data_IF_539407551425
#
_entry.id   IF_539407551425
#
_cell.length_a   1.000
_cell.length_b   1.000
_cell.length_c   1.000
_cell.angle_alpha   90.00
_cell.angle_beta   90.00
_cell.angle_gamma   90.00
#
_symmetry.space_group_name_H-M   'P 1'
#
loop_
_entity.id
_entity.type
_entity.pdbx_description
1 polymer ?
#
# COMPACT_ATOMS: atom_id res chain seq x y z
N UNK A 1 6.26 90.48 27.53
CA UNK A 1 6.49 89.50 26.56
C UNK A 1 6.58 88.33 27.47
N UNK A 2 6.50 88.06 27.91
CA UNK A 2 6.65 86.54 28.82
C UNK A 2 5.65 86.04 29.51
N UNK A 3 4.24 85.94 29.20
CA UNK A 3 2.97 85.48 29.70
C UNK A 3 2.68 84.23 28.75
N UNK A 4 3.47 83.98 27.32
CA UNK A 4 3.17 82.49 26.73
C UNK A 4 3.98 81.63 27.22
N UNK A 5 4.59 81.61 27.80
CA UNK A 5 5.33 80.36 28.46
C UNK A 5 5.04 79.28 29.60
N UNK A 6 3.93 80.19 30.19
CA UNK A 6 3.11 80.44 31.53
C UNK A 6 1.88 79.41 31.44
N UNK A 7 1.37 78.78 30.27
CA UNK A 7 0.36 78.61 30.00
C UNK A 7 0.05 77.09 30.01
N UNK A 8 -1.11 76.38 30.69
CA UNK A 8 -0.84 75.06 31.25
C UNK A 8 -1.04 74.38 29.43
N UNK A 9 -1.66 74.70 28.86
CA UNK A 9 -1.98 74.55 27.44
C UNK A 9 -0.40 74.08 26.52
N UNK A 10 0.55 74.83 26.62
CA UNK A 10 1.82 74.56 25.91
C UNK A 10 1.64 72.88 26.64
N UNK A 11 2.33 72.95 27.47
CA UNK A 11 2.75 71.58 28.51
C UNK A 11 1.90 70.37 28.19
N UNK A 12 0.43 70.55 28.28
CA UNK A 12 -0.52 69.83 27.99
C UNK A 12 0.27 69.17 26.57
N UNK A 13 0.13 70.46 25.25
CA UNK A 13 0.21 69.92 23.94
C UNK A 13 1.77 68.99 23.81
N UNK A 14 3.05 69.44 24.86
CA UNK A 14 3.93 68.78 24.31
C UNK A 14 3.94 67.35 25.39
N UNK A 15 3.09 67.18 26.26
CA UNK A 15 2.95 66.15 26.76
C UNK A 15 2.15 64.95 25.73
N UNK A 16 0.96 65.80 25.04
CA UNK A 16 0.31 65.03 24.28
C UNK A 16 1.04 64.51 23.03
N UNK A 17 1.85 64.90 22.45
CA UNK A 17 2.94 64.88 21.27
C UNK A 17 3.77 63.82 21.65
N UNK A 18 4.40 63.79 22.57
CA UNK A 18 5.45 62.61 23.21
C UNK A 18 4.73 61.01 23.09
N UNK A 19 3.32 61.29 23.69
CA UNK A 19 2.54 60.21 23.79
C UNK A 19 2.49 59.33 22.65
N UNK A 20 1.74 60.58 21.63
CA UNK A 20 1.23 59.96 20.42
C UNK A 20 2.78 59.41 19.98
N UNK A 21 4.14 60.23 19.67
CA UNK A 21 5.52 59.69 19.32
C UNK A 21 5.28 57.74 19.83
N UNK A 22 5.34 57.81 21.40
CA UNK A 22 5.44 56.96 21.77
C UNK A 22 4.28 55.55 21.63
N UNK A 23 2.77 56.04 21.59
CA UNK A 23 1.85 54.89 20.97
C UNK A 23 2.36 54.57 19.62
N UNK A 24 2.86 55.68 18.44
CA UNK A 24 3.09 54.88 16.88
C UNK A 24 4.23 54.48 17.41
N UNK A 25 5.28 54.43 17.35
CA UNK A 25 6.20 54.17 17.81
C UNK A 25 6.25 52.18 18.74
N UNK A 26 5.12 52.23 19.50
CA UNK A 26 5.12 51.14 20.32
C UNK A 26 3.56 50.35 19.09
N UNK A 27 2.99 50.82 18.57
CA UNK A 27 2.17 50.17 17.48
C UNK A 27 2.85 49.45 16.46
N UNK A 28 4.07 50.46 15.91
CA UNK A 28 4.47 49.76 14.69
C UNK A 28 5.73 48.65 15.35
N UNK A 29 6.04 48.55 16.33
CA UNK A 29 6.72 47.33 16.76
C UNK A 29 6.03 46.04 17.10
N UNK A 30 4.63 46.87 17.89
CA UNK A 30 3.70 45.08 18.06
C UNK A 30 3.72 45.08 16.23
N UNK A 31 3.01 45.77 15.63
CA UNK A 31 2.63 45.30 14.02
C UNK A 31 3.92 44.47 13.21
N UNK A 32 5.24 44.87 13.61
CA UNK A 32 6.44 43.67 13.19
C UNK A 32 6.48 42.28 14.26
N UNK A 33 5.85 42.74 14.88
CA UNK A 33 6.05 41.02 15.82
C UNK A 33 4.58 40.62 15.57
N UNK A 34 3.83 41.03 15.51
CA UNK A 34 2.48 40.04 15.00
C UNK A 34 3.03 39.51 13.69
N UNK A 35 3.33 40.36 12.84
CA UNK A 35 3.82 39.79 11.27
C UNK A 35 5.01 38.66 11.64
N UNK A 36 5.57 39.07 12.42
CA UNK A 36 6.84 37.88 12.61
C UNK A 36 6.32 36.59 13.55
N UNK A 37 5.30 36.61 14.13
CA UNK A 37 4.48 35.33 14.83
C UNK A 37 3.49 34.61 13.51
N UNK A 38 3.16 35.15 12.83
CA UNK A 38 1.98 35.13 11.64
C UNK A 38 3.44 34.19 10.51
N UNK A 39 4.13 34.94 10.41
CA UNK A 39 5.24 34.34 9.21
C UNK A 39 6.03 33.13 10.16
N UNK A 40 5.91 32.81 11.68
CA UNK A 40 6.48 31.58 12.13
C UNK A 40 5.08 30.60 12.26
N UNK A 41 3.99 31.16 12.57
CA UNK A 41 3.47 30.31 12.45
C UNK A 41 3.05 29.49 10.83
N UNK A 42 3.17 30.07 10.08
CA UNK A 42 2.76 29.69 8.89
C UNK A 42 4.13 28.90 8.43
N UNK A 43 5.05 29.20 8.83
CA UNK A 43 6.03 28.19 8.73
C UNK A 43 6.26 27.08 9.58
N UNK A 44 5.87 26.81 10.66
CA UNK A 44 5.35 26.21 11.89
C UNK A 44 4.46 24.44 10.68
N UNK A 45 3.69 25.17 10.42
CA UNK A 45 2.72 24.53 9.86
C UNK A 45 2.70 23.81 8.70
N UNK A 46 3.24 24.53 7.60
CA UNK A 46 3.88 24.00 6.48
C UNK A 46 5.30 22.58 6.93
N UNK A 47 5.90 23.30 8.31
CA UNK A 47 7.10 22.09 8.25
C UNK A 47 6.39 20.71 9.29
N UNK A 48 5.36 20.87 9.47
CA UNK A 48 4.43 20.15 10.39
C UNK A 48 3.60 19.21 9.12
N UNK A 49 2.88 19.49 7.86
CA UNK A 49 2.40 19.16 7.20
C UNK A 49 3.52 18.13 6.39
N UNK A 50 4.66 18.86 5.97
CA UNK A 50 5.38 17.92 5.58
C UNK A 50 6.45 16.84 6.58
N UNK A 51 6.21 17.23 7.55
CA UNK A 51 6.51 15.62 8.60
C UNK A 51 5.35 14.64 8.05
N UNK A 52 4.26 14.89 8.87
CA UNK A 52 3.10 14.26 8.01
C UNK A 52 3.02 13.22 6.81
N UNK A 53 3.69 14.11 6.19
CA UNK A 53 3.97 13.63 4.92
C UNK A 53 4.97 12.75 4.42
N UNK A 54 5.95 12.91 5.29
CA UNK A 54 7.47 12.11 5.40
C UNK A 54 7.16 10.70 6.44
N UNK A 55 5.98 11.02 7.34
CA UNK A 55 5.80 9.66 7.99
C UNK A 55 4.84 8.81 7.64
N UNK A 56 3.86 9.32 6.49
CA UNK A 56 3.45 8.61 5.78
C UNK A 56 3.96 8.06 5.06
N UNK A 57 4.72 8.24 3.89
CA UNK A 57 5.53 7.65 2.97
C UNK A 57 6.52 6.69 3.80
N UNK A 58 6.90 7.32 4.60
CA UNK A 58 7.83 5.82 5.31
C UNK A 58 7.20 4.56 5.87
N UNK A 59 5.64 5.02 6.30
CA UNK A 59 5.29 4.02 6.52
C UNK A 59 5.00 3.22 5.34
N UNK A 60 3.80 3.86 4.41
CA UNK A 60 3.60 2.84 3.51
C UNK A 60 4.81 2.18 2.78
N UNK A 61 6.17 2.75 2.99
CA UNK A 61 7.42 1.77 2.16
C UNK A 61 7.44 0.66 2.93
N UNK A 62 7.19 0.76 4.30
CA UNK A 62 7.56 -0.27 5.35
C UNK A 62 6.24 -1.41 5.36
N UNK A 63 4.91 -0.71 4.83
CA UNK A 63 3.85 -1.85 5.09
C UNK A 63 3.89 -2.23 3.53
N UNK A 64 4.10 -2.02 2.73
CA UNK A 64 3.89 -2.13 1.38
C UNK A 64 2.58 -0.56 0.62
N UNK A 65 2.00 0.14 1.69
CA UNK A 65 1.61 1.19 1.17
C UNK A 65 -0.25 0.56 0.40
N UNK A 66 -0.10 0.61 -0.72
CA UNK A 66 -1.06 0.37 -1.78
C UNK A 66 -0.65 -0.72 -2.54
N UNK A 67 0.07 -1.60 -2.58
CA UNK A 67 0.51 -2.11 -3.61
C UNK A 67 0.48 -3.42 -3.22
N UNK A 68 -0.26 -4.54 -4.30
CA UNK A 68 -1.00 -5.51 -3.84
C UNK A 68 0.57 -6.64 -4.78
N UNK A 69 0.62 -7.64 -4.63
CA UNK A 69 1.32 -8.52 -4.95
C UNK A 69 -0.23 -9.76 -5.39
N UNK A 70 0.52 -10.67 -6.50
CA UNK A 70 -0.42 -11.90 -7.33
C UNK A 70 0.29 -12.37 -7.91
N UNK A 71 -0.15 -14.11 -8.02
CA UNK A 71 0.68 -15.39 -8.94
C UNK A 71 0.09 -15.24 -9.81
N UNK A 72 0.61 -15.12 -10.87
CA UNK A 72 0.36 -15.70 -12.21
C UNK A 72 1.00 -17.01 -12.98
N UNK A 73 0.41 -18.35 -13.31
CA UNK A 73 1.30 -19.54 -13.93
C UNK A 73 1.68 -18.95 -15.11
N UNK A 74 3.12 -20.07 -15.18
CA UNK A 74 3.52 -20.12 -16.18
C UNK A 74 3.87 -21.28 -16.85
N UNK A 75 4.27 -21.61 -18.12
CA UNK A 75 4.17 -22.58 -18.42
C UNK A 75 5.33 -22.25 -19.07
N UNK A 76 6.41 -23.63 -18.67
CA UNK A 76 7.94 -23.83 -19.02
C UNK A 76 7.71 -24.87 -19.87
N UNK A 77 8.09 -24.39 -21.10
CA UNK A 77 7.93 -25.42 -22.69
C UNK A 77 8.91 -26.59 -22.60
N UNK A 78 9.86 -26.84 -21.68
CA UNK A 78 10.76 -27.88 -21.73
C UNK A 78 10.54 -28.92 -20.82
N UNK A 79 9.15 -29.26 -19.71
CA UNK A 79 9.11 -29.76 -18.95
C UNK A 79 7.86 -30.44 -18.59
N UNK A 80 6.86 -30.27 -19.44
CA UNK A 80 5.46 -30.31 -18.38
C UNK A 80 5.16 -30.12 -17.02
N UNK A 81 5.76 -29.24 -16.79
CA UNK A 81 5.82 -27.90 -15.83
C UNK A 81 5.31 -26.97 -15.66
N UNK A 82 3.96 -26.14 -14.30
CA UNK A 82 4.06 -25.21 -14.55
C UNK A 82 5.03 -24.81 -13.11
N UNK A 83 6.17 -23.51 -13.82
CA UNK A 83 6.18 -22.35 -12.79
C UNK A 83 5.02 -21.27 -12.56
N UNK A 84 5.37 -20.64 -11.40
CA UNK A 84 4.27 -19.16 -10.70
C UNK A 84 5.67 -17.75 -11.36
N UNK A 85 4.77 -16.96 -11.60
CA UNK A 85 5.72 -15.69 -11.08
C UNK A 85 4.65 -14.75 -10.37
N UNK A 86 5.35 -14.22 -9.40
CA UNK A 86 4.71 -13.42 -8.64
C UNK A 86 5.52 -11.96 -9.14
N UNK A 87 4.10 -10.87 -8.78
CA UNK A 87 4.18 -9.58 -9.77
C UNK A 87 3.44 -9.09 -8.46
N UNK A 88 3.86 -7.74 -8.61
CA UNK A 88 3.23 -6.74 -8.07
C UNK A 88 2.95 -5.79 -8.62
N UNK A 89 1.76 -4.56 -7.62
CA UNK A 89 1.04 -3.69 -8.80
C UNK A 89 0.95 -2.72 -7.93
N UNK A 90 1.59 -1.33 -7.45
CA UNK A 90 1.51 -0.45 -6.88
C UNK A 90 2.96 0.37 -6.82
N UNK A 91 2.65 1.67 -5.96
CA UNK A 91 3.60 2.42 -5.98
C UNK A 91 5.29 1.86 -4.65
N UNK A 92 4.80 1.43 -3.71
CA UNK A 92 5.79 0.71 -2.54
C UNK A 92 6.49 -0.67 -3.00
N UNK A 93 7.16 -0.86 -2.40
CA UNK A 93 8.39 -1.72 -2.45
C UNK A 93 7.05 -3.20 -1.08
N UNK A 94 6.82 -4.54 -1.25
CA UNK A 94 6.83 -5.63 -0.75
C UNK A 94 7.86 -6.36 0.22
N UNK A 95 7.55 -6.25 1.52
CA UNK A 95 8.51 -7.04 2.23
C UNK A 95 7.89 -8.31 2.84
N UNK A 96 8.88 -8.98 3.17
CA UNK A 96 8.87 -10.81 4.01
C UNK A 96 7.78 -11.16 3.18
N UNK A 97 7.31 -11.27 2.22
CA UNK A 97 6.26 -11.93 1.69
C UNK A 97 6.03 -13.45 2.13
N UNK A 98 5.35 -14.01 2.14
CA UNK A 98 4.56 -15.23 2.69
C UNK A 98 3.73 -15.76 1.75
N UNK A 99 3.98 -16.91 1.13
CA UNK A 99 3.33 -17.62 0.05
C UNK A 99 2.45 -18.92 0.41
N UNK A 100 1.55 -19.36 0.89
CA UNK A 100 1.35 -20.32 1.33
C UNK A 100 0.47 -20.80 0.01
N UNK A 101 0.76 -22.00 -1.43
CA UNK A 101 -0.20 -22.53 -1.99
C UNK A 101 -1.05 -24.09 -1.83
N UNK A 102 -1.94 -23.82 -1.48
CA UNK A 102 -3.09 -25.07 -1.55
C UNK A 102 -3.75 -25.42 -2.83
N UNK A 103 -3.46 -27.15 -3.50
CA UNK A 103 -4.15 -27.66 -4.10
C UNK A 103 -5.56 -28.29 -3.84
N UNK A 104 -6.39 -27.20 -4.36
CA UNK A 104 -7.80 -28.08 -4.23
C UNK A 104 -8.51 -28.92 -4.41
N UNK A 105 -8.41 -29.60 -5.56
CA UNK A 105 -8.72 -31.08 -5.97
C UNK A 105 -8.08 -31.74 -4.80
N UNK A 106 -6.54 -31.84 -4.36
CA UNK A 106 -6.11 -32.51 -3.02
C UNK A 106 -6.54 -32.25 -1.94
N UNK A 107 -7.07 -30.77 -1.62
CA UNK A 107 -6.94 -30.68 -0.74
C UNK A 107 -8.94 -31.60 0.14
N UNK A 108 -9.76 -31.02 -1.00
CA UNK A 108 -11.21 -31.76 -0.72
C UNK A 108 -10.95 -32.87 -0.77
N UNK A 109 -9.59 -34.27 -1.37
CA UNK A 109 -9.50 -35.47 -1.06
C UNK A 109 -9.44 -35.33 0.25
N UNK A 110 -8.81 -34.52 1.51
CA UNK A 110 -8.71 -34.96 2.70
C UNK A 110 -10.10 -35.24 3.40
N UNK A 111 -10.07 -36.27 4.34
CA UNK A 111 -11.24 -36.55 4.75
C UNK A 111 -11.69 -35.97 6.04
N UNK A 112 -10.32 -35.97 7.08
CA UNK A 112 -10.39 -35.40 8.23
C UNK A 112 -9.38 -34.68 8.41
N UNK A 113 -9.60 -33.41 8.86
CA UNK A 113 -8.74 -32.02 8.99
C UNK A 113 -8.47 -32.08 10.91
N UNK A 114 -7.21 -32.30 11.20
CA UNK A 114 -6.79 -32.04 12.04
C UNK A 114 -5.40 -31.42 11.91
N UNK A 115 -4.96 -31.20 13.04
CA UNK A 115 -3.47 -30.68 13.01
C UNK A 115 -2.67 -31.17 12.11
N UNK A 116 -2.35 -32.19 12.40
CA UNK A 116 -1.32 -33.18 11.55
C UNK A 116 -1.51 -33.52 9.75
N UNK A 117 -2.83 -32.98 9.38
CA UNK A 117 -3.52 -33.41 8.02
C UNK A 117 -3.43 -31.47 7.39
N UNK A 118 -3.66 -30.68 8.54
CA UNK A 118 -3.46 -29.27 7.74
C UNK A 118 -2.76 -28.91 6.61
N UNK A 119 -1.43 -29.31 6.41
CA UNK A 119 -0.37 -28.64 5.26
C UNK A 119 -0.80 -30.16 4.30
N UNK A 120 -1.29 -31.17 4.28
CA UNK A 120 -1.41 -32.17 3.45
C UNK A 120 -1.86 -31.81 2.13
N UNK A 121 -2.64 -30.59 2.30
CA UNK A 121 -3.34 -30.10 0.94
C UNK A 121 -2.33 -28.94 0.37
N UNK A 122 -0.81 -28.75 1.00
CA UNK A 122 -0.32 -27.65 0.34
C UNK A 122 0.42 -28.42 -0.77
N UNK A 123 0.24 -26.98 -1.58
CA UNK A 123 1.25 -27.56 -3.07
C UNK A 123 2.50 -27.07 -2.55
N UNK A 124 2.91 -25.99 -2.04
CA UNK A 124 4.57 -25.18 -1.37
C UNK A 124 4.10 -24.04 -0.62
N UNK A 125 4.91 -23.92 -0.48
CA UNK A 125 5.14 -22.84 0.45
C UNK A 125 6.51 -21.95 0.37
N UNK A 126 6.48 -20.79 -0.11
CA UNK A 126 7.34 -19.39 0.92
C UNK A 126 7.17 -18.51 1.30
N UNK A 127 8.80 -18.14 1.84
CA UNK A 127 8.93 -17.50 2.91
C UNK A 127 9.45 -16.05 2.96
N UNK A 128 9.74 -15.17 3.43
CA UNK A 128 10.71 -13.52 3.70
C UNK A 128 11.02 -13.30 1.78
N UNK A 129 10.21 -13.27 1.05
CA UNK A 129 10.39 -12.49 -0.14
C UNK A 129 10.36 -11.25 -0.12
N UNK A 130 11.37 -10.48 -1.02
CA UNK A 130 10.84 -9.07 -0.93
C UNK A 130 11.20 -9.00 -2.57
N UNK A 131 10.07 -8.06 -3.18
CA UNK A 131 9.35 -7.70 -4.08
C UNK A 131 9.83 -6.08 -4.01
N UNK A 132 10.37 -5.35 -5.29
CA UNK A 132 10.59 -4.02 -4.82
C UNK A 132 9.33 -3.82 -5.68
N UNK A 133 9.39 -2.38 -6.11
CA UNK A 133 8.57 -1.48 -7.21
C UNK A 133 8.53 -2.31 -8.34
N UNK A 134 7.01 -2.88 -9.09
CA UNK A 134 6.95 -2.72 -9.72
C UNK A 134 8.10 -4.41 -10.51
N UNK A 135 8.34 -4.73 -9.79
CA UNK A 135 9.25 -6.21 -9.80
C UNK A 135 8.68 -6.95 -9.86
N UNK A 136 9.01 -8.20 -10.75
CA UNK A 136 8.54 -9.41 -11.11
C UNK A 136 9.34 -10.64 -10.58
N UNK A 137 9.16 -11.96 -9.90
CA UNK A 137 9.97 -12.81 -8.91
C UNK A 137 9.51 -14.65 -9.98
N UNK A 138 10.10 -15.12 -10.38
CA UNK A 138 9.72 -16.73 -10.75
C UNK A 138 10.23 -17.51 -9.71
N UNK A 139 8.95 -17.63 -8.95
CA UNK A 139 9.03 -18.96 -7.92
C UNK A 139 9.18 -20.58 -8.53
N UNK A 140 10.51 -20.50 -8.35
CA UNK A 140 11.00 -21.97 -9.05
C UNK A 140 10.46 -23.04 -7.41
N UNK A 141 8.84 -23.16 -8.17
CA UNK A 141 8.58 -24.57 -7.71
C UNK A 141 7.82 -25.48 -8.76
N UNK A 142 8.28 -26.01 -9.02
CA UNK A 142 8.06 -27.37 -10.13
C UNK A 142 6.60 -28.13 -9.80
N UNK A 143 4.98 -27.63 -10.86
CA UNK A 143 4.38 -28.71 -10.08
C UNK A 143 3.93 -29.49 -11.44
N UNK A 144 4.36 -30.83 -11.01
CA UNK A 144 4.46 -31.65 -12.75
C UNK A 144 2.94 -32.07 -13.19
N UNK A 145 2.71 -32.03 -14.38
CA UNK A 145 1.53 -31.85 -14.72
C UNK A 145 1.21 -33.61 -15.65
N UNK A 146 0.07 -33.89 -15.05
CA UNK A 146 -0.62 -34.62 -15.97
C UNK A 146 -1.14 -34.17 -17.12
N UNK A 147 -0.98 -34.13 -18.20
CA UNK A 147 -1.94 -33.50 -19.09
C UNK A 147 -3.07 -34.47 -19.59
N UNK A 148 -4.28 -33.96 -20.01
CA UNK A 148 -4.35 -32.61 -19.59
C UNK A 148 -4.50 -32.32 -18.25
N UNK A 149 -4.11 -31.54 -18.29
CA UNK A 149 -3.69 -31.11 -16.53
C UNK A 149 -4.73 -29.50 -16.47
N UNK A 150 -5.31 -29.63 -15.28
CA UNK A 150 -6.82 -28.48 -15.17
C UNK A 150 -6.09 -28.58 -13.71
N UNK A 151 -5.42 -27.05 -13.24
CA UNK A 151 -4.96 -26.73 -11.83
C UNK A 151 -6.17 -25.67 -11.22
N UNK A 152 -6.40 -25.56 -9.86
CA UNK A 152 -7.25 -24.93 -9.22
C UNK A 152 -6.40 -24.82 -7.89
N UNK A 153 -6.10 -23.84 -7.27
CA UNK A 153 -5.18 -23.25 -6.69
C UNK A 153 -5.34 -21.91 -5.70
N UNK A 154 -5.76 -21.81 -4.59
CA UNK A 154 -5.96 -21.05 -3.37
C UNK A 154 -4.14 -20.81 -2.95
N UNK A 155 -3.95 -19.34 -3.04
CA UNK A 155 -2.79 -18.95 -2.80
C UNK A 155 -3.19 -17.73 -1.89
N UNK A 156 -2.79 -18.02 -0.21
CA UNK A 156 -2.91 -17.69 0.63
C UNK A 156 -1.50 -16.68 0.96
N UNK A 157 -1.44 -15.22 0.52
CA UNK A 157 -0.12 -14.06 0.41
C UNK A 157 -0.54 -13.23 1.39
N UNK A 158 0.79 -13.23 2.54
CA UNK A 158 0.80 -12.22 3.71
C UNK A 158 2.35 -11.50 3.54
N UNK A 159 1.90 -10.45 3.75
CA UNK A 159 3.13 -9.60 4.11
C UNK A 159 3.14 -8.62 5.04
N UNK A 160 3.93 -7.22 5.53
CA UNK A 160 3.39 -6.53 6.75
C UNK A 160 2.90 -6.10 7.08
N UNK A 161 1.98 -5.46 5.66
CA UNK A 161 0.60 -4.76 5.76
C UNK A 161 -0.80 -5.44 6.06
N UNK A 162 -0.64 -6.33 5.52
CA UNK A 162 -1.40 -7.14 4.66
C UNK A 162 -1.71 -8.72 4.72
N UNK A 163 -3.04 -9.07 4.16
CA UNK A 163 -2.88 -10.50 3.65
C UNK A 163 -4.07 -10.48 3.27
N UNK A 164 -4.21 -11.50 2.05
CA UNK A 164 -5.20 -11.63 0.79
C UNK A 164 -4.98 -13.48 0.30
N UNK A 165 -6.16 -13.46 -0.37
CA UNK A 165 -6.37 -14.33 -0.73
C UNK A 165 -6.69 -14.95 -2.40
N UNK A 166 -5.81 -15.36 -3.03
CA UNK A 166 -5.87 -15.03 -4.43
C UNK A 166 -6.69 -16.96 -5.24
N UNK A 167 -7.75 -17.14 -5.44
CA UNK A 167 -7.91 -18.25 -6.49
C UNK A 167 -7.35 -18.08 -7.84
N UNK A 168 -6.63 -18.94 -8.38
CA UNK A 168 -6.02 -19.16 -9.30
C UNK A 168 -7.18 -20.42 -10.02
N UNK A 169 -7.85 -20.59 -11.44
CA UNK A 169 -7.99 -21.42 -11.78
C UNK A 169 -7.14 -21.42 -13.42
N UNK A 170 -6.81 -22.59 -13.76
CA UNK A 170 -6.46 -22.71 -15.16
C UNK A 170 -6.30 -24.03 -15.57
N UNK A 171 -6.25 -24.25 -16.92
CA UNK A 171 -6.08 -25.21 -17.89
C UNK A 171 -5.14 -25.40 -18.64
N UNK A 172 -4.82 -26.64 -19.12
CA UNK A 172 -3.63 -26.46 -20.27
C UNK A 172 -4.33 -27.51 -21.73
N UNK A 173 -4.34 -26.80 -22.98
CA UNK A 173 -4.46 -27.59 -23.76
C UNK A 173 -3.62 -27.01 -25.07
N UNK A 174 -3.70 -28.54 -25.82
CA UNK A 174 -2.52 -28.17 -27.06
C UNK A 174 -1.01 -26.89 -26.66
N UNK A 175 -0.86 -27.71 -25.33
CA UNK A 175 0.07 -26.75 -25.09
C UNK A 175 0.70 -25.74 -24.97
N UNK A 176 -0.82 -24.88 -24.40
CA UNK A 176 -1.26 -23.63 -24.38
C UNK A 176 -1.73 -23.43 -23.01
N UNK A 177 -1.03 -22.78 -21.95
CA UNK A 177 -1.63 -22.39 -20.91
C UNK A 177 -2.85 -21.70 -21.23
N UNK A 178 -4.03 -22.09 -20.55
CA UNK A 178 -5.62 -20.97 -20.50
C UNK A 178 -5.84 -20.29 -19.25
N UNK A 179 -5.57 -19.37 -18.68
CA UNK A 179 -5.77 -18.78 -17.09
C UNK A 179 -7.19 -18.46 -17.58
N UNK A 180 -8.21 -18.95 -16.59
CA UNK A 180 -9.41 -19.16 -16.65
C UNK A 180 -10.01 -18.05 -15.44
N UNK A 181 -9.21 -17.91 -14.31
CA UNK A 181 -9.95 -17.11 -13.72
C UNK A 181 -8.38 -16.60 -12.57
N UNK A 182 -8.22 -15.38 -12.33
CA UNK A 182 -7.33 -14.11 -11.19
C UNK A 182 -8.31 -13.93 -10.25
N UNK A 183 -8.60 -14.34 -8.57
CA UNK A 183 -9.78 -13.36 -8.21
C UNK A 183 -8.68 -13.40 -7.20
N UNK A 184 -7.84 -11.67 -6.34
CA UNK A 184 -7.59 -11.77 -5.43
C UNK A 184 -8.39 -10.92 -4.17
N UNK A 185 -8.86 -11.36 -3.30
CA UNK A 185 -9.75 -10.97 -2.11
C UNK A 185 -8.63 -10.74 -0.91
N UNK A 186 -8.88 -9.52 -0.18
CA UNK A 186 -8.92 -9.86 1.28
C UNK A 186 -9.14 -11.10 1.97
N UNK A 187 -8.42 -11.17 3.44
CA UNK A 187 -8.84 -12.49 4.07
C UNK A 187 -10.18 -12.65 4.21
N UNK A 188 -10.84 -11.37 4.75
CA UNK A 188 -12.30 -11.81 4.90
C UNK A 188 -13.34 -12.34 3.79
N UNK A 189 -13.00 -12.29 2.67
CA UNK A 189 -13.34 -12.50 1.53
C UNK A 189 -14.63 -11.34 0.85
N UNK A 190 -14.50 -10.38 1.43
CA UNK A 190 -16.01 -9.36 1.44
C UNK A 190 -15.41 -8.29 0.03
N UNK A 191 -14.26 -7.84 0.16
CA UNK A 191 -13.66 -7.09 -0.81
C UNK A 191 -12.47 -7.74 -2.00
N UNK A 192 -13.04 -7.56 -3.10
CA UNK A 192 -12.64 -7.56 -4.09
C UNK A 192 -11.21 -6.74 -4.83
N UNK A 193 -10.08 -7.24 -4.70
CA UNK A 193 -8.77 -6.20 -5.06
C UNK A 193 -8.93 -5.52 -6.38
N UNK A 194 -8.65 -7.20 -7.00
CA UNK A 194 -8.12 -7.61 -8.19
C UNK A 194 -8.96 -8.87 -8.80
N UNK A 195 -9.80 -8.72 -9.87
CA UNK A 195 -9.93 -9.74 -10.97
C UNK A 195 -9.51 -9.50 -12.46
N UNK A 196 -9.32 -10.93 -12.87
CA UNK A 196 -8.67 -10.94 -14.22
C UNK A 196 -9.14 -11.98 -14.54
N UNK A 197 -9.99 -12.30 -15.87
CA UNK A 197 -10.78 -13.07 -16.41
C UNK A 197 -10.35 -13.31 -17.53
N UNK A 198 -9.20 -14.18 -18.28
CA UNK A 198 -8.95 -14.17 -19.97
C UNK A 198 -9.89 -14.83 -20.90
N UNK A 199 -9.99 -14.20 -22.19
CA UNK A 199 -11.30 -14.75 -22.88
C UNK A 199 -11.29 -16.07 -23.28
N UNK A 200 -10.24 -16.69 -22.50
CA UNK A 200 -10.33 -18.14 -23.15
C UNK A 200 -11.16 -19.16 -22.30
N UNK A 201 -11.95 -18.58 -21.40
CA UNK A 201 -12.96 -19.37 -20.66
C UNK A 201 -13.84 -20.18 -21.28
N UNK A 202 -13.59 -21.46 -21.26
CA UNK A 202 -14.48 -22.38 -21.91
C UNK A 202 -15.44 -22.67 -20.51
N UNK A 203 -16.53 -22.13 -20.38
CA UNK A 203 -17.47 -22.97 -19.73
C UNK A 203 -17.57 -23.90 -19.16
N UNK A 204 -17.46 -24.83 -19.98
CA UNK A 204 -17.27 -26.44 -19.71
C UNK A 204 -16.43 -26.93 -18.61
N UNK A 205 -15.38 -25.78 -18.23
CA UNK A 205 -13.89 -26.10 -17.64
C UNK A 205 -14.31 -25.66 -16.25
N UNK A 206 -15.91 -24.86 -16.00
CA UNK A 206 -16.13 -24.11 -14.78
C UNK A 206 -16.40 -25.26 -13.77
N UNK A 207 -15.62 -25.02 -12.92
CA UNK A 207 -15.49 -26.05 -11.49
C UNK A 207 -16.16 -25.11 -10.51
N UNK A 208 -18.10 -25.18 -10.25
CA UNK A 208 -19.22 -24.83 -9.67
C UNK A 208 -19.27 -26.02 -8.73
#
# INVERSE_FOLDING_TARGET
>A
MSDFFSSPSLYAFIGALIAAIAAFVSAHKQSVFENEIKTHQATIERQADEIQKLNKEIQNTITGGDTICYISPIFLQSNSVIGFILSSKGEYPLHDISIRAVDIPKFKSIKTLNIDTMTDGDAFHFSSINLGKGQNLILVNKIPLTVPAKGSYNFFITHRGDSYTQQLDFYIKDDKLYQTTTLVSESDRDTVLYEETTDAYDPSYSIR
#
